data_IF_022602511734
#
_entry.id   IF_022602511734
#
_cell.length_a   1.000
_cell.length_b   1.000
_cell.length_c   1.000
_cell.angle_alpha   90.00
_cell.angle_beta   90.00
_cell.angle_gamma   90.00
#
_symmetry.space_group_name_H-M   'P 1'
#
loop_
_entity.id
_entity.type
_entity.pdbx_description
1 polymer ?
#
# COMPACT_ATOMS: atom_id res chain seq x y z
N UNK A 1 2.30 -11.50 -25.04
CA UNK A 1 2.46 -10.13 -24.17
C UNK A 1 1.77 -10.97 -22.96
N UNK A 2 2.17 -11.53 -21.59
CA UNK A 2 1.54 -11.69 -20.88
C UNK A 2 0.20 -10.47 -19.82
N UNK A 3 -1.11 -11.24 -20.49
CA UNK A 3 -1.96 -9.82 -19.91
C UNK A 3 -1.48 -10.31 -18.79
N UNK A 4 -1.80 -9.45 -17.59
CA UNK A 4 -1.68 -9.08 -16.54
C UNK A 4 -2.75 -9.08 -15.80
N UNK A 5 -3.03 -10.39 -15.21
CA UNK A 5 -4.85 -9.92 -15.06
C UNK A 5 -5.40 -9.32 -13.55
N UNK A 6 -5.64 -7.99 -13.45
CA UNK A 6 -5.53 -7.04 -12.72
C UNK A 6 -6.65 -7.91 -11.66
N UNK A 7 -6.81 -7.22 -10.37
CA UNK A 7 -8.36 -7.88 -9.75
C UNK A 7 -8.93 -6.53 -9.55
N UNK A 8 -9.96 -7.01 -10.17
CA UNK A 8 -11.11 -5.69 -9.75
C UNK A 8 -12.17 -5.83 -8.92
N UNK A 9 -12.45 -7.16 -8.57
CA UNK A 9 -13.55 -7.63 -7.79
C UNK A 9 -13.07 -9.01 -6.62
N UNK A 10 -13.66 -8.85 -5.64
CA UNK A 10 -13.94 -10.46 -5.32
C UNK A 10 -15.44 -10.24 -4.36
N UNK A 11 -15.85 -12.07 -4.12
CA UNK A 11 -16.65 -12.16 -3.53
C UNK A 11 -16.24 -13.06 -2.66
N UNK A 12 -16.74 -13.18 -0.67
CA UNK A 12 -16.46 -13.61 0.20
C UNK A 12 -17.50 -14.50 0.89
N UNK A 13 -17.82 -16.09 0.69
CA UNK A 13 -18.23 -16.83 1.19
C UNK A 13 -17.79 -17.43 2.32
N UNK A 14 -18.02 -17.00 3.88
CA UNK A 14 -17.70 -17.24 5.28
C UNK A 14 -17.99 -18.94 5.35
N UNK A 15 -17.31 -19.89 5.81
CA UNK A 15 -17.51 -21.13 6.15
C UNK A 15 -17.31 -21.02 7.71
N UNK A 16 -17.85 -22.06 8.37
CA UNK A 16 -18.09 -22.35 9.89
C UNK A 16 -17.10 -23.07 10.49
N UNK A 17 -16.16 -23.41 9.06
CA UNK A 17 -14.55 -24.33 9.37
C UNK A 17 -13.67 -24.01 9.65
N UNK A 18 -13.12 -24.72 10.74
CA UNK A 18 -11.51 -24.42 11.05
C UNK A 18 -10.46 -24.31 10.16
N UNK A 19 -9.86 -23.44 9.76
CA UNK A 19 -8.84 -23.40 9.16
C UNK A 19 -7.11 -23.19 9.67
N UNK A 20 -6.41 -24.21 9.06
CA UNK A 20 -4.47 -23.75 9.68
C UNK A 20 -4.14 -22.98 8.42
N UNK A 21 -3.63 -21.76 8.40
CA UNK A 21 -3.13 -20.64 7.53
C UNK A 21 -1.62 -21.74 7.08
N UNK A 22 -0.84 -21.76 5.95
CA UNK A 22 0.20 -21.79 5.94
C UNK A 22 1.38 -21.65 6.41
N UNK A 23 1.42 -20.55 7.20
CA UNK A 23 2.32 -19.94 8.31
C UNK A 23 1.75 -20.29 9.89
N UNK A 24 0.89 -21.79 9.87
CA UNK A 24 0.27 -22.46 11.18
C UNK A 24 -0.38 -21.79 11.78
N UNK A 25 -1.07 -20.61 11.52
CA UNK A 25 -1.97 -20.37 12.30
C UNK A 25 -3.11 -21.06 12.26
N UNK A 26 -4.01 -21.13 13.72
CA UNK A 26 -5.58 -21.40 13.32
C UNK A 26 -6.32 -20.58 13.33
N UNK A 27 -7.15 -20.49 12.92
CA UNK A 27 -8.49 -19.89 12.33
C UNK A 27 -9.71 -20.55 13.43
N UNK A 28 -10.50 -20.50 13.83
CA UNK A 28 -11.62 -20.62 14.27
C UNK A 28 -13.02 -20.92 13.02
N UNK A 29 -12.51 -20.02 11.66
CA UNK A 29 -13.69 -19.67 10.98
C UNK A 29 -12.33 -19.17 9.83
N UNK A 30 -13.10 -20.35 8.52
CA UNK A 30 -12.40 -19.55 7.10
C UNK A 30 -13.06 -18.92 6.29
N UNK A 31 -12.78 -18.43 5.27
CA UNK A 31 -13.40 -17.50 4.08
C UNK A 31 -12.90 -18.29 3.06
N UNK A 32 -13.77 -18.65 1.95
CA UNK A 32 -13.09 -18.81 0.51
C UNK A 32 -13.79 -17.77 -0.31
N UNK A 33 -12.71 -16.99 -0.89
CA UNK A 33 -12.42 -15.84 -1.75
C UNK A 33 -11.93 -15.89 -2.93
N UNK A 34 -13.39 -15.45 -3.72
CA UNK A 34 -12.57 -15.51 -5.62
C UNK A 34 -12.75 -14.29 -5.80
N UNK A 35 -11.66 -14.11 -6.82
CA UNK A 35 -11.19 -12.38 -7.09
C UNK A 35 -11.46 -13.07 -8.70
N UNK A 36 -11.97 -11.72 -9.17
CA UNK A 36 -12.08 -11.65 -10.62
C UNK A 36 -11.41 -10.40 -11.24
N UNK A 37 -11.56 -10.50 -12.67
CA UNK A 37 -10.72 -9.28 -13.31
C UNK A 37 -11.99 -8.27 -13.96
N UNK A 38 -11.60 -7.05 -14.67
CA UNK A 38 -12.49 -6.26 -15.06
C UNK A 38 -13.94 -6.91 -16.05
N UNK A 39 -13.53 -8.17 -16.46
CA UNK A 39 -15.10 -8.89 -17.07
C UNK A 39 -15.35 -9.79 -16.62
N UNK A 40 -15.62 -9.52 -14.97
CA UNK A 40 -16.04 -10.52 -14.06
C UNK A 40 -15.44 -12.14 -14.46
N UNK A 41 -14.22 -12.37 -15.09
CA UNK A 41 -13.63 -13.86 -15.20
C UNK A 41 -13.08 -14.18 -13.72
N UNK A 42 -13.29 -15.01 -13.55
CA UNK A 42 -12.46 -15.60 -11.83
C UNK A 42 -11.18 -15.77 -12.57
N UNK A 43 -10.36 -15.11 -11.52
CA UNK A 43 -8.95 -14.85 -11.60
C UNK A 43 -7.87 -16.31 -11.05
N UNK A 44 -9.11 -16.09 -9.61
CA UNK A 44 -8.40 -17.12 -8.67
C UNK A 44 -8.90 -17.19 -7.46
N UNK A 45 -8.95 -18.50 -7.04
CA UNK A 45 -10.07 -19.26 -5.37
C UNK A 45 -9.08 -19.74 -4.61
N UNK A 46 -9.31 -18.48 -3.04
CA UNK A 46 -8.60 -19.02 -2.22
C UNK A 46 -9.08 -19.13 -0.69
N UNK A 47 -8.82 -19.49 -0.05
CA UNK A 47 -8.98 -20.19 1.51
C UNK A 47 -8.29 -19.08 2.46
N UNK A 48 -8.93 -18.29 3.26
CA UNK A 48 -8.43 -17.13 4.44
C UNK A 48 -9.00 -17.99 5.77
N UNK A 49 -7.68 -17.29 6.38
CA UNK A 49 -8.61 -17.68 8.19
C UNK A 49 -8.86 -16.53 8.22
N UNK A 50 -10.28 -16.29 9.21
CA UNK A 50 -11.31 -15.34 9.12
C UNK A 50 -10.54 -14.54 11.04
N UNK A 51 -9.74 -13.46 10.91
CA UNK A 51 -9.70 -12.88 12.03
C UNK A 51 -10.45 -12.17 12.87
N UNK A 52 -10.40 -12.29 14.11
CA UNK A 52 -11.00 -11.91 15.08
C UNK A 52 -10.29 -10.67 15.25
N UNK A 53 -11.13 -9.62 15.08
CA UNK A 53 -10.36 -7.98 15.27
C UNK A 53 -9.90 -7.90 16.77
N UNK A 54 -10.92 -7.79 17.52
CA UNK A 54 -10.84 -8.24 18.82
C UNK A 54 -9.57 -8.69 19.77
N UNK A 55 -8.98 -9.94 18.57
CA UNK A 55 -7.85 -10.86 19.07
C UNK A 55 -6.94 -10.11 18.67
N UNK A 56 -6.37 -9.33 17.45
CA UNK A 56 -5.33 -8.46 17.29
C UNK A 56 -5.82 -7.50 17.69
N UNK A 57 -6.39 -6.63 18.32
CA UNK A 57 -6.49 -5.50 19.37
C UNK A 57 -5.32 -6.18 20.73
N UNK A 58 -5.86 -7.19 20.98
CA UNK A 58 -5.04 -7.79 22.18
C UNK A 58 -3.87 -8.21 21.82
N UNK A 59 -3.27 -8.32 21.06
CA UNK A 59 -1.83 -9.37 20.39
C UNK A 59 -0.96 -7.22 20.53
N UNK A 60 -1.99 -5.97 20.00
CA UNK A 60 -1.50 -4.97 19.71
C UNK A 60 -0.85 -4.71 21.44
N UNK A 61 -2.48 -4.43 22.26
CA UNK A 61 -1.88 -4.34 23.66
C UNK A 61 -0.84 -4.97 24.55
N UNK A 62 -1.06 -6.03 24.06
CA UNK A 62 0.29 -7.55 24.88
C UNK A 62 1.38 -6.92 23.85
N UNK A 63 1.88 -6.02 23.21
CA UNK A 63 3.09 -5.91 22.13
C UNK A 63 3.73 -6.83 21.68
N UNK A 64 2.83 -7.90 21.18
CA UNK A 64 3.34 -8.97 20.48
C UNK A 64 3.26 -9.23 19.04
N UNK A 65 4.21 -9.78 18.66
CA UNK A 65 4.32 -9.59 16.61
C UNK A 65 2.70 -9.73 16.11
N UNK A 66 2.79 -9.41 15.08
CA UNK A 66 1.13 -9.63 14.60
C UNK A 66 1.28 -10.14 12.60
N UNK A 67 0.78 -11.45 12.88
CA UNK A 67 0.79 -11.99 11.29
C UNK A 67 -0.67 -12.59 11.31
N UNK A 68 -1.18 -11.61 10.25
CA UNK A 68 -2.47 -11.95 9.67
C UNK A 68 -2.16 -12.35 8.16
N UNK A 69 -1.20 -13.45 7.47
CA UNK A 69 -0.76 -13.53 6.54
C UNK A 69 -2.23 -14.61 5.90
N UNK A 70 -2.44 -14.28 4.68
CA UNK A 70 -3.68 -15.42 4.07
C UNK A 70 -4.95 -15.63 5.27
N UNK A 71 -5.22 -14.26 5.40
CA UNK A 71 -6.14 -13.82 6.70
C UNK A 71 -7.08 -12.67 5.91
N UNK A 72 -8.48 -13.17 5.92
CA UNK A 72 -9.88 -12.21 5.94
C UNK A 72 -9.85 -11.60 7.37
N UNK A 73 -9.07 -9.92 6.89
CA UNK A 73 -9.60 -9.05 8.46
C UNK A 73 -10.19 -8.16 7.67
N UNK A 74 -11.69 -8.14 8.94
CA UNK A 74 -12.55 -6.77 8.49
C UNK A 74 -12.62 -6.16 10.07
N UNK A 75 -12.89 -4.68 9.32
CA UNK A 75 -13.23 -3.74 10.39
C UNK A 75 -11.99 -3.17 11.89
N UNK A 76 -10.69 -3.63 10.70
CA UNK A 76 -9.16 -2.94 11.50
C UNK A 76 -9.30 -1.21 11.23
N UNK A 77 -9.31 -0.67 12.33
CA UNK A 77 -8.93 0.41 12.94
C UNK A 77 -8.17 1.06 13.87
N UNK A 78 -6.90 1.11 13.48
CA UNK A 78 -6.42 2.11 14.92
C UNK A 78 -7.24 3.26 15.46
N UNK A 79 -8.06 3.87 15.03
CA UNK A 79 -8.89 4.61 15.27
C UNK A 79 -9.91 4.57 16.68
N UNK A 80 -10.47 3.16 15.98
CA UNK A 80 -11.39 2.40 16.54
C UNK A 80 -10.65 1.92 17.94
N UNK A 81 -9.46 1.31 17.91
CA UNK A 81 -8.71 0.92 19.01
C UNK A 81 -8.15 1.82 20.05
N UNK A 82 -7.88 3.05 19.61
CA UNK A 82 -7.40 4.55 20.16
C UNK A 82 -8.86 4.42 21.45
N UNK A 83 -9.65 4.54 20.52
CA UNK A 83 -11.57 5.08 21.02
C UNK A 83 -11.43 4.05 22.03
N UNK A 84 -11.30 2.52 21.94
CA UNK A 84 -11.94 1.75 22.91
C UNK A 84 -10.94 1.07 23.96
N UNK A 85 -9.53 1.84 23.77
CA UNK A 85 -9.01 1.84 25.21
C UNK A 85 -8.55 3.17 25.48
N UNK A 86 -9.29 4.01 25.45
CA UNK A 86 -9.69 5.78 25.83
C UNK A 86 -8.31 5.86 26.06
N UNK A 87 -7.65 5.87 24.85
CA UNK A 87 -6.01 6.71 24.54
C UNK A 87 -6.12 7.81 23.99
N UNK A 88 -5.59 9.01 23.83
CA UNK A 88 -5.35 9.76 22.92
C UNK A 88 -5.41 9.28 21.20
N UNK A 89 -6.33 10.67 20.85
CA UNK A 89 -6.56 10.38 19.75
C UNK A 89 -5.15 10.64 18.86
N UNK A 90 -4.43 10.89 18.98
CA UNK A 90 -2.73 11.30 18.25
C UNK A 90 -2.16 10.61 18.72
N UNK A 91 -2.30 9.70 20.07
CA UNK A 91 -1.57 8.09 20.47
C UNK A 91 -0.59 7.37 19.13
N UNK A 92 0.61 7.37 19.15
CA UNK A 92 1.12 6.28 18.10
C UNK A 92 1.02 4.91 18.42
N UNK A 93 0.40 4.40 17.54
CA UNK A 93 0.27 2.59 18.10
C UNK A 93 1.44 1.39 17.14
N UNK A 94 2.16 1.25 18.40
CA UNK A 94 3.32 -0.01 17.74
C UNK A 94 2.50 -1.10 17.48
N UNK A 95 3.30 -1.64 16.00
CA UNK A 95 2.53 -2.53 15.64
C UNK A 95 3.95 -3.55 15.17
N UNK A 96 3.77 -4.54 15.98
CA UNK A 96 5.45 -5.10 16.08
C UNK A 96 5.81 -6.48 14.69
N UNK A 97 6.38 -6.64 14.02
CA UNK A 97 6.95 -7.39 13.24
C UNK A 97 5.31 -7.84 12.09
N UNK A 98 4.97 -6.51 11.73
CA UNK A 98 3.63 -6.45 11.04
C UNK A 98 3.98 -7.79 9.32
N UNK A 99 2.60 -8.80 9.70
CA UNK A 99 2.65 -9.53 8.43
C UNK A 99 1.42 -9.62 7.88
N UNK A 100 1.33 -9.09 6.67
CA UNK A 100 -0.03 -9.36 6.09
C UNK A 100 -0.32 -10.04 4.41
N UNK A 101 0.63 -10.66 4.36
CA UNK A 101 1.21 -11.46 2.93
C UNK A 101 -0.18 -12.31 2.67
N UNK A 102 -0.53 -11.44 1.56
CA UNK A 102 -1.46 -12.31 0.80
C UNK A 102 -2.77 -12.24 2.13
N UNK A 103 -3.06 -11.28 2.68
CA UNK A 103 -3.86 -11.12 3.02
C UNK A 103 -5.24 -10.25 2.57
N UNK A 104 -6.78 -9.87 2.65
CA UNK A 104 -7.59 -9.58 2.46
C UNK A 104 -8.00 -8.57 3.89
N UNK A 105 -8.07 -7.15 3.44
CA UNK A 105 -8.77 -6.43 4.20
C UNK A 105 -10.08 -6.04 3.98
N UNK A 106 -11.00 -5.83 4.74
CA UNK A 106 -12.37 -5.36 4.22
C UNK A 106 -12.75 -4.27 5.62
N UNK A 107 -12.89 -2.57 4.92
CA UNK A 107 -13.75 -2.30 6.03
C UNK A 107 -15.07 -1.43 5.38
N UNK A 108 -16.14 -1.25 5.34
CA UNK A 108 -17.44 -0.26 4.80
C UNK A 108 -16.83 0.84 5.00
N UNK A 109 -15.70 1.42 5.80
CA UNK A 109 -15.70 3.00 5.51
C UNK A 109 -14.26 3.15 5.32
N UNK A 110 -12.80 2.46 6.32
CA UNK A 110 -12.31 3.08 6.39
C UNK A 110 -10.74 1.69 6.54
N UNK A 111 -9.94 1.14 6.30
CA UNK A 111 -9.09 0.00 6.83
C UNK A 111 -8.18 1.10 6.87
N UNK A 112 -7.46 1.35 8.99
CA UNK A 112 -6.92 2.26 9.24
C UNK A 112 -5.61 1.78 10.23
N UNK A 113 -4.45 2.21 9.43
CA UNK A 113 -3.36 2.36 9.97
C UNK A 113 -3.15 3.54 10.16
N UNK A 114 -3.54 4.64 10.38
CA UNK A 114 -3.43 6.02 11.13
C UNK A 114 -2.46 6.15 11.90
N UNK A 115 -1.34 6.91 12.17
CA UNK A 115 -0.63 7.15 13.41
C UNK A 115 0.09 5.91 14.04
N UNK A 116 0.54 4.41 13.03
CA UNK A 116 0.73 3.20 13.39
C UNK A 116 2.43 3.71 13.59
N UNK A 117 2.62 2.83 14.46
CA UNK A 117 4.77 2.51 14.86
C UNK A 117 4.82 1.43 14.14
N UNK A 118 5.27 1.23 13.16
CA UNK A 118 5.36 0.05 13.23
C UNK A 118 7.18 -0.38 13.40
N UNK A 119 7.05 -1.55 14.34
CA UNK A 119 9.04 -1.64 14.95
C UNK A 119 8.83 -3.25 14.87
N UNK A 120 10.26 -3.60 15.07
CA UNK A 120 10.51 -4.73 15.07
C UNK A 120 11.60 -4.85 13.74
N UNK A 121 11.71 -6.08 13.13
CA UNK A 121 12.27 -6.31 11.85
C UNK A 121 11.68 -6.26 10.40
N UNK A 122 10.87 -5.97 10.39
CA UNK A 122 9.40 -5.89 9.48
C UNK A 122 8.36 -5.54 9.06
N UNK A 123 7.73 -5.08 8.19
CA UNK A 123 6.30 -4.77 7.92
C UNK A 123 6.19 -4.83 6.19
N UNK A 124 5.33 -6.34 5.77
CA UNK A 124 5.39 -7.18 4.65
C UNK A 124 4.06 -7.04 4.46
N UNK A 125 3.54 -6.72 3.54
CA UNK A 125 2.01 -6.69 3.09
C UNK A 125 2.31 -7.04 0.82
N UNK A 126 3.10 -7.82 0.87
CA UNK A 126 3.15 -8.48 -0.34
C UNK A 126 2.13 -9.31 -0.84
N UNK A 127 1.49 -8.61 -2.00
CA UNK A 127 0.02 -9.57 -2.39
C UNK A 127 -0.72 -9.29 -1.73
N UNK A 128 -1.22 -8.49 0.08
CA UNK A 128 -2.38 -7.77 0.14
C UNK A 128 -3.14 -7.18 -0.52
N UNK A 129 -4.67 -7.35 -0.16
CA UNK A 129 -5.66 -6.76 -0.73
C UNK A 129 -6.51 -5.92 -0.22
N UNK A 130 -6.58 -4.48 -0.33
CA UNK A 130 -7.23 -3.47 0.59
C UNK A 130 -8.47 -3.40 -0.57
N UNK A 131 -9.74 -4.20 0.14
CA UNK A 131 -10.74 -3.85 -0.65
C UNK A 131 -11.76 -2.80 -0.53
N UNK A 132 -13.21 -2.93 -0.61
CA UNK A 132 -13.83 -1.65 -1.21
C UNK A 132 -13.52 -0.89 0.36
N UNK A 133 -13.47 0.14 -0.05
CA UNK A 133 -13.42 1.89 1.44
C UNK A 133 -11.98 2.13 1.45
N UNK A 134 -11.83 3.21 2.11
CA UNK A 134 -10.66 3.98 1.75
C UNK A 134 -9.20 3.35 2.74
N UNK A 135 -8.30 3.55 2.54
CA UNK A 135 -7.03 2.91 3.26
C UNK A 135 -6.55 4.05 4.03
N UNK A 136 -5.86 4.19 4.98
CA UNK A 136 -5.36 5.28 5.74
C UNK A 136 -4.41 4.75 6.51
N UNK A 137 -2.55 5.35 6.12
CA UNK A 137 -1.36 5.19 6.39
C UNK A 137 -1.15 6.52 7.36
N UNK A 138 -2.11 7.76 7.11
CA UNK A 138 -1.87 9.11 7.67
C UNK A 138 -0.85 9.23 8.92
N UNK A 139 0.09 9.79 8.60
CA UNK A 139 1.13 9.85 9.45
C UNK A 139 2.00 8.97 10.32
N UNK A 140 1.17 7.52 9.53
CA UNK A 140 2.01 6.14 10.23
C UNK A 140 3.44 6.40 9.54
N UNK A 141 4.86 5.92 11.20
CA UNK A 141 6.00 5.06 10.26
C UNK A 141 6.43 4.19 10.61
N UNK A 142 7.23 3.74 9.86
CA UNK A 142 7.95 2.79 9.49
C UNK A 142 9.27 2.60 9.93
N UNK A 143 9.90 1.69 11.05
CA UNK A 143 11.42 1.51 11.18
C UNK A 143 12.56 1.18 9.98
N UNK A 144 13.74 1.21 10.41
CA UNK A 144 14.60 1.33 9.57
C UNK A 144 15.25 -0.39 8.90
N UNK A 145 13.60 -1.11 8.36
CA UNK A 145 13.66 -2.38 7.95
C UNK A 145 13.30 -2.03 6.85
N UNK A 146 13.19 -3.21 5.73
CA UNK A 146 12.76 -3.47 4.34
C UNK A 146 11.00 -2.96 4.71
N UNK A 147 10.40 -2.57 3.57
CA UNK A 147 8.72 -2.47 4.19
C UNK A 147 8.26 -2.93 2.50
N UNK A 148 7.45 -3.79 2.27
CA UNK A 148 6.87 -4.51 1.35
C UNK A 148 5.42 -4.71 0.76
N UNK A 149 5.06 -3.35 -0.12
CA UNK A 149 3.25 -3.35 -0.34
C UNK A 149 3.67 -3.72 -2.12
N UNK A 150 4.89 -5.11 -2.16
CA UNK A 150 4.77 -5.72 -3.54
C UNK A 150 3.38 -6.28 -3.87
N UNK A 151 2.37 -6.21 -5.14
CA UNK A 151 1.40 -6.55 -6.12
C UNK A 151 0.73 -6.16 -4.93
N UNK A 152 1.04 -5.53 -4.01
CA UNK A 152 -0.76 -5.50 -3.50
C UNK A 152 -1.91 -4.71 -4.59
N UNK A 153 -3.25 -4.79 -4.59
CA UNK A 153 -4.05 -4.16 -4.77
C UNK A 153 -4.95 -3.22 -3.86
N UNK A 154 -5.57 -2.52 -4.25
CA UNK A 154 -6.22 -1.49 -3.80
C UNK A 154 -7.38 -1.25 -4.56
N UNK A 155 -8.73 -1.30 -3.80
CA UNK A 155 -9.96 -1.28 -4.75
C UNK A 155 -10.18 0.57 -5.27
N UNK A 156 -12.10 0.59 -5.16
CA UNK A 156 -12.25 1.77 -5.51
C UNK A 156 -11.52 3.27 -4.50
N UNK A 157 -11.56 2.44 -3.43
CA UNK A 157 -11.75 3.58 -2.26
C UNK A 157 -9.86 4.98 -2.37
N UNK A 158 -9.85 5.83 -1.76
CA UNK A 158 -9.24 6.62 -1.46
C UNK A 158 -8.03 6.29 -0.88
N UNK A 159 -6.85 6.28 -0.98
CA UNK A 159 -5.42 5.71 -0.73
C UNK A 159 -4.71 6.53 -0.04
N UNK A 160 -4.21 6.83 1.36
CA UNK A 160 -3.67 7.74 2.30
C UNK A 160 -2.40 7.34 2.82
N UNK A 161 -1.24 7.90 2.22
CA UNK A 161 -0.15 7.74 3.02
C UNK A 161 0.59 9.48 3.30
N UNK A 162 -0.43 10.20 3.43
CA UNK A 162 -0.08 11.90 3.78
C UNK A 162 0.95 11.38 5.29
N UNK A 163 1.81 12.52 5.17
CA UNK A 163 2.93 12.26 6.54
C UNK A 163 3.42 11.46 6.66
N UNK A 164 3.30 9.98 6.24
CA UNK A 164 4.11 8.73 6.22
C UNK A 164 5.70 9.22 6.28
N UNK A 165 5.94 8.19 7.38
CA UNK A 165 7.88 8.09 7.27
C UNK A 165 8.33 6.95 6.59
N UNK A 166 8.77 6.57 5.98
CA UNK A 166 9.60 5.20 5.48
C UNK A 166 11.32 5.12 6.24
N UNK A 167 11.77 6.04 6.89
CA UNK A 167 12.97 5.86 7.15
C UNK A 167 14.12 5.45 6.17
N UNK A 168 15.03 4.53 6.52
CA UNK A 168 16.09 4.14 6.21
C UNK A 168 15.87 2.98 5.30
N UNK A 169 14.70 2.39 5.83
CA UNK A 169 14.41 0.74 4.88
C UNK A 169 14.02 0.75 3.49
N UNK A 170 14.52 -0.09 2.82
CA UNK A 170 13.55 -0.18 1.29
C UNK A 170 11.99 -0.28 1.54
N UNK A 171 11.58 0.43 0.23
CA UNK A 171 10.23 0.41 0.11
C UNK A 171 9.98 -0.16 -1.18
N UNK A 172 9.00 -1.14 -1.24
CA UNK A 172 8.78 -1.77 -2.17
C UNK A 172 7.18 -1.73 -2.69
N UNK A 173 6.83 -0.91 -3.66
CA UNK A 173 5.26 -1.24 -4.35
C UNK A 173 5.41 -2.01 -5.86
N UNK A 174 6.56 -2.72 -5.89
CA UNK A 174 6.50 -3.16 -7.38
C UNK A 174 5.25 -3.98 -7.88
N UNK A 175 4.43 -3.91 -9.05
CA UNK A 175 3.36 -4.46 -9.59
C UNK A 175 2.22 -4.41 -8.37
N UNK A 176 2.04 -3.39 -7.59
CA UNK A 176 1.10 -2.70 -7.25
C UNK A 176 0.24 -2.08 -7.96
N UNK A 177 -1.32 -2.19 -7.40
CA UNK A 177 -2.63 -1.93 -8.52
C UNK A 177 -3.19 -1.25 -7.58
N UNK A 178 -3.79 0.45 -8.34
CA UNK A 178 -4.40 1.39 -7.83
C UNK A 178 -5.98 1.60 -9.02
N UNK A 179 -6.32 1.29 -8.46
CA UNK A 179 -7.70 1.21 -9.18
C UNK A 179 -8.30 2.70 -9.14
N UNK A 180 -9.55 3.35 -8.69
CA UNK A 180 -9.91 4.48 -9.11
C UNK A 180 -10.12 5.23 -8.17
N UNK A 181 -9.58 5.37 -7.37
CA UNK A 181 -9.62 5.92 -5.72
C UNK A 181 -8.48 6.63 -5.91
N UNK A 182 -8.29 8.09 -5.69
CA UNK A 182 -7.27 8.60 -5.69
C UNK A 182 -5.85 8.23 -4.61
N UNK A 183 -4.45 8.39 -5.02
CA UNK A 183 -3.48 7.60 -3.88
C UNK A 183 -2.88 9.26 -3.93
N UNK A 184 -2.41 9.59 -2.10
CA UNK A 184 -1.68 10.35 -1.70
C UNK A 184 -0.65 10.05 -1.25
N UNK A 185 0.72 10.71 -1.16
CA UNK A 185 1.86 10.64 -1.35
C UNK A 185 2.08 12.18 -0.54
N UNK A 186 1.38 12.79 -0.20
CA UNK A 186 1.67 14.44 0.11
C UNK A 186 2.05 14.59 1.55
N UNK A 187 3.60 15.36 1.37
CA UNK A 187 4.53 14.79 2.54
C UNK A 187 4.93 14.32 3.11
N UNK A 188 4.75 13.06 2.34
CA UNK A 188 5.58 11.29 2.65
C UNK A 188 6.97 11.81 2.78
N UNK A 189 8.00 10.96 3.73
CA UNK A 189 9.02 10.95 3.70
C UNK A 189 9.81 9.53 3.44
N UNK A 190 10.94 9.36 2.48
CA UNK A 190 10.85 8.18 2.12
C UNK A 190 12.07 8.28 2.19
N UNK A 191 13.18 8.93 3.11
CA UNK A 191 14.00 8.52 3.98
C UNK A 191 15.46 7.83 2.92
N UNK A 192 16.41 7.63 3.39
CA UNK A 192 17.52 7.06 2.46
C UNK A 192 17.55 5.80 1.98
N UNK A 193 16.39 4.97 2.05
CA UNK A 193 16.52 3.90 1.09
C UNK A 193 16.08 3.80 0.04
N UNK A 194 15.70 2.49 -0.72
CA UNK A 194 15.75 2.89 -2.33
C UNK A 194 14.17 2.48 -2.16
N UNK A 195 13.55 3.05 -2.94
CA UNK A 195 12.16 3.07 -3.58
C UNK A 195 11.67 2.85 -4.62
N UNK A 196 11.01 1.55 -4.90
CA UNK A 196 10.11 1.09 -6.07
C UNK A 196 9.01 0.82 -6.12
N UNK A 197 8.65 1.47 -7.55
CA UNK A 197 7.06 1.51 -8.02
C UNK A 197 7.00 0.97 -9.58
N UNK A 198 7.87 0.14 -10.11
CA UNK A 198 8.03 -0.81 -10.92
C UNK A 198 7.15 -1.53 -11.39
N UNK A 199 6.56 -1.17 -12.87
CA UNK A 199 4.99 -1.78 -13.30
C UNK A 199 4.01 -1.65 -12.28
N UNK A 200 3.79 -0.24 -11.77
CA UNK A 200 2.50 0.08 -11.03
C UNK A 200 1.81 0.62 -11.68
N UNK A 201 0.53 0.09 -11.85
CA UNK A 201 -0.58 0.57 -12.40
C UNK A 201 -1.26 1.71 -11.62
N UNK A 202 -1.09 2.53 -11.61
CA UNK A 202 -1.81 4.12 -10.50
C UNK A 202 -3.60 4.15 -10.71
N UNK A 203 -3.69 3.42 -11.57
CA UNK A 203 -5.17 3.33 -11.87
C UNK A 203 -6.10 4.95 -12.70
N UNK A 204 -6.78 4.98 -12.35
CA UNK A 204 -7.76 6.31 -13.14
C UNK A 204 -8.12 7.60 -11.95
N UNK A 205 -7.87 7.41 -10.51
CA UNK A 205 -7.41 8.31 -9.96
C UNK A 205 -6.66 9.21 -9.56
N UNK A 206 -6.38 9.92 -9.27
CA UNK A 206 -5.29 11.07 -9.34
C UNK A 206 -4.44 10.60 -8.29
N UNK A 207 -3.25 11.11 -8.55
CA UNK A 207 -1.81 10.85 -7.76
C UNK A 207 -0.89 12.13 -7.32
N UNK A 208 -0.91 12.01 -6.46
CA UNK A 208 -0.19 13.16 -5.48
C UNK A 208 1.09 12.69 -4.81
N UNK A 209 2.15 12.93 -5.10
CA UNK A 209 3.51 13.27 -4.51
C UNK A 209 3.87 14.24 -3.96
N UNK A 210 3.54 15.43 -3.87
CA UNK A 210 3.47 16.58 -3.31
C UNK A 210 4.23 17.17 -2.35
N UNK A 211 5.55 17.71 -2.44
CA UNK A 211 6.18 17.84 -0.95
C UNK A 211 6.48 16.44 -0.43
N UNK A 212 6.66 15.58 -1.35
CA UNK A 212 7.39 14.21 -1.06
C UNK A 212 8.88 14.17 -0.53
N UNK A 213 9.69 13.94 0.51
CA UNK A 213 11.16 13.83 -0.09
C UNK A 213 11.74 12.69 -0.35
N UNK A 214 12.58 12.39 -0.54
CA UNK A 214 13.47 11.33 -1.07
C UNK A 214 14.83 11.69 -0.74
N UNK A 215 15.80 10.74 0.06
CA UNK A 215 16.94 11.41 0.27
C UNK A 215 17.99 10.71 -0.70
N UNK A 216 18.78 9.32 -0.32
CA UNK A 216 19.94 8.97 -1.00
C UNK A 216 19.85 7.92 -2.25
N UNK A 217 18.43 6.98 -1.80
CA UNK A 217 18.04 5.90 -2.49
C UNK A 217 17.79 6.51 -4.04
N UNK A 218 17.74 5.50 -4.62
CA UNK A 218 16.79 5.42 -5.71
C UNK A 218 15.36 5.41 -6.41
N UNK A 219 15.20 6.22 -6.86
CA UNK A 219 13.27 6.40 -7.07
C UNK A 219 13.34 5.52 -8.22
N UNK A 220 12.60 4.61 -8.57
CA UNK A 220 12.43 3.76 -9.93
C UNK A 220 10.81 3.73 -9.91
N UNK A 221 10.14 4.02 -11.10
CA UNK A 221 8.52 4.38 -11.63
C UNK A 221 8.75 3.34 -12.96
N UNK A 222 9.77 2.80 -13.68
CA UNK A 222 9.73 1.83 -14.74
C UNK A 222 8.89 1.50 -14.87
N UNK A 223 8.69 1.38 -16.07
CA UNK A 223 7.30 0.56 -16.52
C UNK A 223 5.65 1.18 -15.89
N UNK A 224 5.78 2.05 -15.20
CA UNK A 224 4.58 2.36 -14.44
C UNK A 224 3.80 2.91 -15.16
N UNK A 225 2.24 3.04 -14.78
CA UNK A 225 1.14 3.64 -15.72
C UNK A 225 0.59 4.72 -15.25
N UNK A 226 0.38 5.78 -15.56
CA UNK A 226 -0.86 6.95 -14.95
C UNK A 226 -1.63 7.00 -15.69
N UNK A 227 -3.55 6.50 -15.05
CA UNK A 227 -4.07 7.11 -16.21
C UNK A 227 -5.09 8.33 -15.45
N UNK A 228 -4.75 8.68 -13.97
CA UNK A 228 -5.46 9.84 -13.58
C UNK A 228 -5.32 10.94 -14.01
N UNK A 229 -6.56 11.97 -14.11
CA UNK A 229 -6.75 13.70 -14.54
C UNK A 229 -5.44 14.67 -13.97
N UNK A 230 -4.96 14.27 -12.60
CA UNK A 230 -3.59 14.70 -12.09
C UNK A 230 -2.84 13.84 -11.81
N UNK A 231 -1.68 14.45 -12.42
CA UNK A 231 -0.46 14.02 -11.67
C UNK A 231 0.61 14.87 -11.24
N UNK A 232 0.84 14.70 -10.01
CA UNK A 232 0.81 16.09 -9.07
C UNK A 232 2.40 15.48 -8.21
N UNK A 233 3.77 16.02 -8.89
CA UNK A 233 5.06 15.96 -8.00
C UNK A 233 6.08 17.18 -8.16
N UNK A 234 4.35 18.20 -7.47
CA UNK A 234 5.08 19.57 -7.47
C UNK A 234 5.83 19.49 -6.04
N UNK A 235 7.11 20.37 -6.02
CA UNK A 235 8.08 20.59 -4.76
C UNK A 235 8.15 19.40 -4.23
N UNK A 236 8.36 18.13 -4.61
CA UNK A 236 9.34 16.83 -4.29
C UNK A 236 10.54 17.31 -4.59
N UNK A 237 11.24 16.77 -3.26
CA UNK A 237 12.62 16.67 -2.87
C UNK A 237 12.87 15.43 -3.30
N UNK A 238 13.71 15.08 -5.01
CA UNK A 238 13.86 13.45 -4.98
C UNK A 238 15.87 13.57 -5.00
N UNK A 239 15.93 14.96 -3.44
CA UNK A 239 17.37 13.79 -2.80
C UNK A 239 18.44 13.59 -3.99
N UNK A 240 19.85 12.70 -4.00
CA UNK A 240 20.61 12.48 -4.36
C UNK A 240 20.82 11.33 -4.80
N UNK A 241 19.76 10.46 -5.16
CA UNK A 241 19.49 8.81 -5.74
C UNK A 241 18.88 8.90 -7.59
N UNK A 242 19.61 8.27 -7.82
CA UNK A 242 18.62 8.11 -9.28
C UNK A 242 17.35 7.73 -9.25
N UNK A 243 16.89 9.16 -10.09
CA UNK A 243 15.31 9.24 -10.68
C UNK A 243 14.81 8.56 -11.66
N UNK A 244 13.72 7.49 -11.85
CA UNK A 244 14.19 6.60 -13.01
C UNK A 244 12.47 6.73 -13.64
N UNK A 245 12.29 7.00 -14.79
CA UNK A 245 10.98 7.41 -15.26
C UNK A 245 11.08 6.66 -16.73
N UNK A 246 11.63 5.99 -16.79
CA UNK A 246 11.97 4.92 -18.10
C UNK A 246 10.93 4.54 -18.51
N UNK A 247 10.61 4.00 -19.71
CA UNK A 247 8.84 3.53 -19.88
C UNK A 247 7.97 3.77 -19.06
N UNK A 248 7.96 4.65 -18.10
CA UNK A 248 6.58 5.27 -17.79
C UNK A 248 5.76 5.57 -18.72
N UNK A 249 3.89 5.03 -18.71
CA UNK A 249 3.15 6.06 -19.42
C UNK A 249 2.52 6.86 -18.53
N UNK A 250 2.33 7.80 -19.28
CA UNK A 250 1.84 8.94 -18.62
C UNK A 250 0.12 8.88 -19.58
N UNK A 251 -0.84 9.21 -18.89
CA UNK A 251 -2.36 8.95 -19.85
C UNK A 251 -2.62 10.79 -20.08
N UNK A 252 -3.52 10.75 -20.38
CA UNK A 252 -3.96 12.29 -21.29
C UNK A 252 -4.41 13.27 -19.94
N UNK A 253 -3.77 12.87 -18.41
CA UNK A 253 -3.64 13.79 -17.54
C UNK A 253 -2.69 14.97 -17.27
N UNK A 254 -3.28 15.80 -16.54
CA UNK A 254 -1.96 16.61 -16.23
C UNK A 254 -1.11 16.61 -15.29
N UNK A 255 0.45 16.45 -16.11
CA UNK A 255 0.78 16.11 -15.36
C UNK A 255 1.97 17.28 -14.69
N UNK A 256 2.30 17.45 -13.12
CA UNK A 256 3.06 18.67 -12.82
C UNK A 256 4.06 18.50 -11.81
N UNK A 257 5.27 18.93 -12.55
CA UNK A 257 6.40 18.84 -12.21
C UNK A 257 6.88 20.35 -11.31
N UNK A 258 6.25 20.84 -11.13
CA UNK A 258 6.35 22.50 -10.70
C UNK A 258 7.79 22.38 -9.54
N UNK A 259 8.81 23.28 -9.13
CA UNK A 259 9.54 23.16 -8.42
C UNK A 259 9.60 22.44 -7.67
N UNK A 260 10.38 21.04 -8.51
CA UNK A 260 11.14 19.96 -8.15
C UNK A 260 12.52 20.44 -7.68
N UNK A 261 13.01 19.42 -6.54
CA UNK A 261 14.07 19.26 -6.30
C UNK A 261 14.94 18.34 -6.92
N UNK A 262 16.33 18.78 -7.32
CA UNK A 262 17.12 17.33 -7.96
C UNK A 262 18.45 17.85 -7.37
N UNK A 263 19.11 17.22 -6.91
CA UNK A 263 20.12 17.45 -6.24
C UNK A 263 21.49 17.67 -7.24
N UNK A 264 21.94 18.56 -7.20
CA UNK A 264 23.61 18.60 -8.13
C UNK A 264 24.53 17.64 -8.78
N UNK A 265 24.35 16.97 -10.29
CA UNK A 265 24.60 15.70 -10.66
C UNK A 265 23.69 14.76 -10.59
N UNK A 266 22.94 14.67 -10.35
CA UNK A 266 21.64 13.78 -10.35
C UNK A 266 21.03 13.86 -11.39
N UNK A 267 20.00 12.90 -12.14
CA UNK A 267 19.51 13.03 -13.13
C UNK A 267 17.75 12.54 -13.13
N UNK A 268 16.87 13.31 -13.91
CA UNK A 268 15.72 12.55 -13.86
C UNK A 268 15.85 11.72 -15.34
N UNK A 269 15.43 10.23 -15.34
CA UNK A 269 15.71 9.58 -16.82
C UNK A 269 13.83 9.69 -17.12
N UNK A 270 13.92 10.05 -18.50
CA UNK A 270 12.35 9.85 -19.28
C UNK A 270 12.81 8.81 -20.42
N UNK A 271 13.93 7.98 -20.34
CA UNK A 271 13.72 7.05 -21.91
C UNK A 271 12.84 6.15 -21.78
N UNK A 272 12.32 6.79 -23.27
CA UNK A 272 10.94 5.92 -23.67
C UNK A 272 9.85 5.71 -23.16
N UNK A 273 9.67 7.23 -22.32
CA UNK A 273 8.62 7.30 -21.64
C UNK A 273 7.55 8.48 -22.78
N UNK A 274 6.09 7.64 -22.15
CA UNK A 274 5.07 8.19 -23.14
C UNK A 274 4.00 8.97 -22.57
N UNK A 275 3.77 10.40 -23.03
CA UNK A 275 2.98 11.44 -22.49
C UNK A 275 1.86 11.58 -23.25
N UNK A 276 0.65 11.15 -22.63
CA UNK A 276 -0.42 11.25 -23.35
C UNK A 276 -1.29 10.18 -24.44
N UNK A 277 -2.48 10.39 -24.74
CA UNK A 277 -2.50 8.80 -26.01
C UNK A 277 -1.96 9.75 -27.44
N UNK A 278 -1.46 8.35 -27.96
CA UNK A 278 -0.22 8.64 -29.12
C UNK A 278 -1.19 7.97 -30.30
#
# INVERSE_FOLDING_TARGET
MKVYRYIQNYQVEILNDPLTTVNGIKHKQSAKISFFDINNNLIERKEYGVVDVKSLYKKIKDKSPIDVSNCLVRGFSLSEYRSKFNLNQNEKIDLIDFCANDALFESEKVVDFSLANFTGTKADFTNAHFGSGNLSFLKAEFGNFPVSFKGTSYSEGNNIFQYTKFNSGKVNFDNATFENGNLSFINTYFGDGNISFKNVHFGNGDVSFAFATFKKGSVIFDKSIFNGDEINFSKVDFGNGKVDFRRVHFGDGEINFKEINVSEGNKLIFRRTEFGSS
#
